data_IF_011868000946
#
_entry.id   IF_011868000946
#
_cell.length_a   1.000
_cell.length_b   1.000
_cell.length_c   1.000
_cell.angle_alpha   90.00
_cell.angle_beta   90.00
_cell.angle_gamma   90.00
#
_symmetry.space_group_name_H-M   'P 1'
#
loop_
_entity.id
_entity.type
_entity.pdbx_description
1 polymer ?
#
# COMPACT_ATOMS: atom_id res chain seq x y z
N UNK A 1 8.30 12.83 -20.80
CA UNK A 1 9.14 14.09 -19.48
C UNK A 1 8.59 12.63 -18.58
N UNK A 2 10.16 12.28 -18.20
CA UNK A 2 10.59 11.07 -17.12
C UNK A 2 10.80 11.52 -16.52
N UNK A 3 9.60 11.93 -15.15
CA UNK A 3 9.68 12.21 -13.99
C UNK A 3 9.71 10.84 -12.37
N UNK A 4 8.97 9.83 -12.84
CA UNK A 4 9.64 8.92 -12.10
C UNK A 4 10.41 8.06 -12.32
N UNK A 5 10.74 7.81 -13.33
CA UNK A 5 11.84 6.55 -13.93
C UNK A 5 13.28 6.20 -13.03
N UNK A 6 13.26 7.95 -11.85
CA UNK A 6 14.64 7.34 -11.26
C UNK A 6 14.89 6.49 -10.54
N UNK A 7 13.72 5.49 -9.67
CA UNK A 7 14.06 4.70 -8.85
C UNK A 7 14.38 3.29 -9.04
N UNK A 8 15.18 2.55 -9.07
CA UNK A 8 15.32 1.45 -9.75
C UNK A 8 14.41 0.13 -8.75
N UNK A 9 13.85 -0.56 -10.21
CA UNK A 9 12.74 -1.43 -10.33
C UNK A 9 13.00 -2.38 -9.11
N UNK A 10 14.14 -2.93 -8.96
CA UNK A 10 14.54 -3.75 -7.52
C UNK A 10 14.32 -2.96 -6.39
N UNK A 11 15.00 -1.56 -6.09
CA UNK A 11 14.10 -0.97 -4.93
C UNK A 11 12.93 -1.04 -4.58
N UNK A 12 12.15 -1.11 -5.70
CA UNK A 12 10.86 -0.96 -5.17
C UNK A 12 10.38 -2.18 -4.91
N UNK A 13 10.83 -3.44 -5.45
CA UNK A 13 10.87 -4.98 -4.92
C UNK A 13 11.03 -4.92 -3.38
N UNK A 14 11.98 -4.17 -3.19
CA UNK A 14 12.71 -4.44 -1.61
C UNK A 14 11.82 -3.79 -1.43
N UNK A 15 11.30 -2.40 -1.25
CA UNK A 15 10.43 -1.23 -0.37
C UNK A 15 9.26 -2.34 -0.27
N UNK A 16 8.31 -3.09 -0.99
CA UNK A 16 7.37 -3.80 -1.50
C UNK A 16 8.04 -5.29 -0.18
N UNK A 17 8.75 -5.37 -0.53
CA UNK A 17 9.20 -7.01 0.30
C UNK A 17 9.41 -6.22 2.08
N UNK A 18 9.98 -4.59 2.44
CA UNK A 18 9.53 -4.40 3.66
C UNK A 18 7.61 -4.21 3.83
N UNK A 19 6.84 -3.66 3.13
CA UNK A 19 5.84 -3.22 3.27
C UNK A 19 4.83 -4.25 3.58
N UNK A 20 4.97 -5.39 2.60
CA UNK A 20 4.11 -6.47 3.41
C UNK A 20 5.11 -7.88 3.46
N UNK A 21 4.55 -8.18 4.47
CA UNK A 21 5.40 -9.84 5.28
C UNK A 21 5.49 -10.99 4.48
N UNK A 22 4.49 -11.22 3.33
CA UNK A 22 4.01 -12.16 2.53
C UNK A 22 5.45 -12.53 1.68
N UNK A 23 6.07 -11.23 1.68
CA UNK A 23 7.55 -11.36 0.59
C UNK A 23 8.73 -11.97 1.51
N UNK A 24 8.61 -12.31 2.49
CA UNK A 24 10.22 -12.88 3.63
C UNK A 24 9.49 -14.52 3.10
N UNK A 25 9.05 -15.54 2.43
CA UNK A 25 8.60 -16.16 1.88
C UNK A 25 10.10 -16.82 0.90
N UNK A 26 10.85 -17.87 1.39
CA UNK A 26 11.82 -18.53 0.89
C UNK A 26 11.94 -18.18 -0.96
N UNK A 27 10.49 -18.67 -1.17
CA UNK A 27 10.38 -18.25 -2.78
C UNK A 27 10.30 -16.92 -3.71
N UNK A 28 10.23 -16.20 -2.92
CA UNK A 28 10.78 -14.93 -3.68
C UNK A 28 12.38 -14.24 -3.44
N UNK A 29 12.77 -15.21 -3.00
CA UNK A 29 14.42 -14.81 -2.65
C UNK A 29 15.12 -14.47 -4.37
N UNK A 30 14.51 -15.14 -5.43
CA UNK A 30 15.40 -14.95 -6.82
C UNK A 30 14.95 -13.59 -7.46
N UNK A 31 13.76 -13.11 -7.11
CA UNK A 31 13.36 -11.74 -7.75
C UNK A 31 14.68 -10.78 -7.17
N UNK A 32 14.86 -10.74 -5.88
CA UNK A 32 15.90 -9.42 -5.69
C UNK A 32 17.24 -9.29 -6.23
N UNK A 33 17.36 -10.78 -7.24
CA UNK A 33 18.95 -10.87 -7.61
C UNK A 33 18.06 -10.52 -9.42
N UNK A 34 16.80 -10.36 -9.78
CA UNK A 34 16.83 -10.32 -11.11
C UNK A 34 16.80 -8.53 -12.10
N UNK A 35 16.74 -8.55 -12.55
CA UNK A 35 16.97 -7.18 -13.23
C UNK A 35 15.87 -7.11 -14.10
N UNK A 36 14.63 -6.03 -13.83
CA UNK A 36 13.18 -6.16 -14.77
C UNK A 36 13.32 -4.82 -15.49
N UNK A 37 12.92 -5.06 -16.61
CA UNK A 37 12.75 -3.98 -17.89
C UNK A 37 11.73 -2.51 -17.45
N UNK A 38 10.87 -2.88 -16.96
CA UNK A 38 9.78 -2.36 -16.30
C UNK A 38 9.09 -2.99 -15.20
N UNK A 39 7.95 -1.91 -13.97
CA UNK A 39 7.66 -2.35 -12.77
C UNK A 39 6.48 -3.26 -13.79
N UNK A 40 5.79 -3.62 -14.44
CA UNK A 40 4.93 -4.54 -15.03
C UNK A 40 5.55 -6.22 -14.73
N UNK A 41 6.57 -5.89 -15.22
CA UNK A 41 7.47 -7.22 -14.95
C UNK A 41 7.53 -7.78 -13.91
N UNK A 42 7.92 -6.99 -12.73
CA UNK A 42 8.22 -7.30 -11.56
C UNK A 42 6.87 -7.64 -10.81
N UNK A 43 5.61 -6.95 -11.15
CA UNK A 43 4.20 -7.59 -10.39
C UNK A 43 4.07 -8.34 -11.08
N UNK A 44 4.23 -8.81 -12.60
CA UNK A 44 3.74 -10.13 -13.30
C UNK A 44 4.77 -11.33 -12.66
N UNK A 45 5.64 -11.16 -12.18
CA UNK A 45 7.04 -12.09 -11.66
C UNK A 45 6.22 -12.35 -9.94
N UNK A 46 6.37 -11.51 -9.51
CA UNK A 46 5.18 -11.50 -7.94
C UNK A 46 4.30 -12.73 -8.34
N UNK A 47 3.42 -12.28 -8.63
CA UNK A 47 2.13 -12.73 -8.99
C UNK A 47 2.16 -14.29 -9.37
N UNK A 48 3.78 -14.43 -10.71
CA UNK A 48 4.17 -16.02 -11.14
C UNK A 48 4.00 -16.82 -9.77
N UNK A 49 4.80 -16.16 -8.91
CA UNK A 49 5.42 -16.72 -7.35
C UNK A 49 4.08 -17.40 -6.24
N UNK A 50 3.33 -15.55 -6.31
CA UNK A 50 2.50 -15.44 -5.50
C UNK A 50 1.06 -16.51 -5.35
N UNK A 51 0.61 -16.59 -7.01
CA UNK A 51 -0.81 -17.36 -6.54
C UNK A 51 -0.81 -18.86 -6.51
N UNK A 52 0.67 -19.20 -7.09
CA UNK A 52 0.88 -20.80 -6.80
C UNK A 52 0.66 -21.19 -4.91
N UNK A 53 1.07 -20.00 -4.21
CA UNK A 53 1.29 -20.51 -3.13
C UNK A 53 0.34 -20.14 -2.62
N UNK A 54 -0.85 -19.09 -2.76
CA UNK A 54 -2.53 -19.15 -1.92
C UNK A 54 -3.14 -20.15 -2.68
N UNK A 55 -2.94 -20.56 -4.10
CA UNK A 55 -3.45 -21.93 -4.33
C UNK A 55 -3.07 -23.00 -3.73
N UNK A 56 -1.61 -23.23 -3.52
CA UNK A 56 -1.45 -24.30 -2.62
C UNK A 56 -1.65 -24.37 -1.04
N UNK A 57 -2.69 -23.04 -0.78
CA UNK A 57 -3.24 -23.34 0.77
C UNK A 57 -4.36 -23.06 0.94
N UNK A 58 -5.27 -23.51 -0.48
CA UNK A 58 -6.28 -23.47 -0.68
C UNK A 58 -7.21 -22.23 -1.12
N UNK A 59 -7.67 -21.78 -1.73
CA UNK A 59 -8.57 -20.88 -2.03
C UNK A 59 -9.37 -20.44 -1.09
N UNK A 60 -9.18 -19.03 -0.81
CA UNK A 60 -10.39 -18.16 0.11
C UNK A 60 -11.60 -18.45 0.12
N UNK A 61 -12.55 -18.89 0.91
CA UNK A 61 -13.98 -19.15 1.26
C UNK A 61 -14.61 -18.10 1.94
N UNK A 62 -16.01 -17.44 1.39
CA UNK A 62 -16.66 -16.51 2.25
C UNK A 62 -18.07 -16.96 1.92
N UNK A 63 -18.86 -16.81 2.64
CA UNK A 63 -20.52 -16.37 2.90
C UNK A 63 -20.95 -15.21 1.54
N UNK A 64 -21.68 -15.96 0.10
CA UNK A 64 -21.75 -14.76 -0.60
C UNK A 64 -23.84 -15.44 -0.37
N UNK A 65 -24.71 -13.66 -0.29
CA UNK A 65 -25.72 -13.94 0.02
C UNK A 65 -26.07 -14.37 -1.73
N UNK A 66 -26.79 -15.72 -2.32
CA UNK A 66 -27.54 -15.88 -3.70
C UNK A 66 -29.37 -16.12 -2.65
N UNK A 67 -29.29 -15.34 -4.02
CA UNK A 67 -30.90 -15.07 -4.56
C UNK A 67 -31.44 -15.90 -5.66
N UNK A 68 -31.97 -16.92 -5.45
CA UNK A 68 -32.54 -17.98 -6.57
C UNK A 68 -34.16 -18.16 -6.70
N UNK A 69 -35.21 -18.50 -7.20
CA UNK A 69 -35.82 -18.72 -7.69
C UNK A 69 -36.34 -19.88 -7.59
N UNK A 70 -36.54 -21.35 -7.02
CA UNK A 70 -36.36 -22.76 -6.55
C UNK A 70 -37.67 -23.08 -6.17
N UNK A 71 -37.62 -24.21 -6.62
CA UNK A 71 -39.17 -25.15 -6.28
C UNK A 71 -38.40 -25.80 -4.94
N UNK A 72 -37.77 -25.49 -4.16
CA UNK A 72 -37.73 -26.31 -3.03
C UNK A 72 -37.14 -24.74 -2.07
N UNK A 73 -37.42 -24.90 -1.09
CA UNK A 73 -37.03 -24.06 0.28
C UNK A 73 -35.60 -24.09 0.74
N UNK A 74 -34.40 -23.42 0.59
CA UNK A 74 -33.18 -23.21 1.28
C UNK A 74 -33.01 -22.02 1.75
N UNK A 75 -33.16 -21.80 3.58
CA UNK A 75 -32.63 -20.58 3.67
C UNK A 75 -33.60 -19.71 4.02
N UNK A 76 -33.69 -18.34 3.63
CA UNK A 76 -35.28 -17.45 3.66
C UNK A 76 -36.24 -17.54 2.77
N UNK A 77 -37.19 -17.19 2.76
CA UNK A 77 -37.83 -16.76 1.31
C UNK A 77 -38.29 -15.32 1.33
N UNK A 78 -37.91 -14.81 -0.05
CA UNK A 78 -38.39 -13.09 -0.32
C UNK A 78 -39.91 -13.45 -0.91
N UNK A 79 -40.87 -12.91 -0.26
CA UNK A 79 -42.21 -13.00 -0.51
C UNK A 79 -42.32 -11.72 -1.44
N UNK A 80 -41.75 -10.47 -0.73
CA UNK A 80 -42.39 -9.46 -2.40
C UNK A 80 -41.39 -9.85 -3.93
N UNK A 81 -40.03 -10.84 -3.74
CA UNK A 81 -39.09 -11.18 -4.66
C UNK A 81 -40.56 -12.00 -6.02
N UNK A 82 -40.69 -13.16 -4.95
CA UNK A 82 -42.12 -14.48 -5.34
C UNK A 82 -42.80 -13.57 -5.95
N UNK A 83 -43.55 -12.83 -5.23
CA UNK A 83 -45.14 -12.00 -5.74
C UNK A 83 -44.71 -10.85 -7.10
N UNK A 84 -43.77 -10.19 -7.14
CA UNK A 84 -43.12 -9.49 -8.10
C UNK A 84 -42.17 -10.67 -9.34
N UNK A 85 -41.83 -11.38 -9.40
CA UNK A 85 -41.80 -12.45 -10.24
C UNK A 85 -42.68 -13.24 -10.80
N UNK A 86 -43.65 -13.09 -10.05
CA UNK A 86 -45.21 -14.50 -10.46
C UNK A 86 -44.46 -15.50 -10.48
N UNK A 87 -43.10 -15.26 -9.39
CA UNK A 87 -42.47 -16.89 -9.41
C UNK A 87 -43.56 -18.45 -9.29
N UNK A 88 -45.15 -18.06 -8.25
CA UNK A 88 -45.65 -19.35 -8.24
C UNK A 88 -46.50 -19.85 -9.19
N UNK A 89 -46.41 -19.07 -10.28
CA UNK A 89 -47.35 -19.63 -11.40
C UNK A 89 -46.39 -20.61 -11.98
N UNK A 90 -45.44 -20.53 -11.59
CA UNK A 90 -44.36 -21.96 -11.75
C UNK A 90 -44.14 -23.10 -10.40
N UNK A 91 -44.97 -22.98 -10.24
CA UNK A 91 -44.85 -23.53 -8.59
C UNK A 91 -43.39 -23.13 -7.91
N UNK A 92 -42.54 -22.05 -7.73
CA UNK A 92 -41.24 -21.63 -7.42
C UNK A 92 -41.29 -20.47 -6.31
N UNK A 93 -40.63 -20.61 -5.54
CA UNK A 93 -40.37 -19.22 -4.78
C UNK A 93 -39.06 -18.92 -4.66
N UNK A 94 -39.05 -17.59 -4.59
CA UNK A 94 -37.84 -16.51 -4.35
C UNK A 94 -37.36 -16.73 -3.24
N UNK A 95 -35.74 -18.01 -3.17
CA UNK A 95 -35.09 -17.61 -1.78
C UNK A 95 -33.95 -17.10 -1.78
N UNK A 96 -33.67 -16.70 -0.44
CA UNK A 96 -31.69 -15.89 -0.19
C UNK A 96 -31.43 -17.06 1.05
N UNK A 97 -30.57 -17.17 0.34
CA UNK A 97 -29.57 -17.73 1.50
C UNK A 97 -28.06 -17.73 1.36
N UNK A 98 -27.42 -18.11 2.36
CA UNK A 98 -25.64 -17.69 2.38
C UNK A 98 -24.99 -18.87 1.88
N UNK A 99 -24.53 -18.76 1.21
CA UNK A 99 -23.41 -19.80 0.11
C UNK A 99 -21.94 -19.88 0.58
N UNK A 100 -21.22 -20.83 1.25
CA UNK A 100 -20.19 -20.96 1.12
C UNK A 100 -19.15 -21.26 0.15
N UNK A 101 -18.90 -20.11 -0.69
CA UNK A 101 -18.35 -19.95 -1.91
C UNK A 101 -16.75 -19.07 -1.93
N UNK A 102 -16.22 -19.99 -2.93
CA UNK A 102 -14.87 -19.46 -3.37
C UNK A 102 -15.21 -18.26 -4.59
N UNK A 103 -16.18 -18.32 -4.83
CA UNK A 103 -16.81 -17.14 -5.82
C UNK A 103 -16.98 -15.63 -5.08
N UNK A 104 -15.79 -15.37 -4.56
CA UNK A 104 -15.31 -14.17 -3.70
C UNK A 104 -14.91 -12.93 -4.69
N UNK A 105 -14.83 -12.21 -4.12
CA UNK A 105 -14.48 -10.93 -4.91
C UNK A 105 -12.58 -10.93 -5.23
N UNK A 106 -12.35 -11.37 -3.90
CA UNK A 106 -10.49 -11.49 -3.72
C UNK A 106 -10.38 -12.47 -4.65
N UNK A 107 -10.77 -13.87 -5.06
CA UNK A 107 -10.64 -14.86 -6.19
C UNK A 107 -10.80 -14.28 -7.67
N UNK A 108 -11.97 -13.64 -7.44
CA UNK A 108 -12.36 -12.49 -9.04
C UNK A 108 -11.24 -11.75 -9.45
N UNK A 109 -10.85 -11.27 -8.56
CA UNK A 109 -9.69 -10.02 -9.26
C UNK A 109 -8.79 -10.53 -9.57
N UNK A 110 -8.04 -11.46 -9.21
CA UNK A 110 -7.33 -12.63 -9.21
C UNK A 110 -7.31 -13.37 -10.73
N UNK A 111 -8.44 -13.91 -10.58
CA UNK A 111 -8.76 -14.62 -12.20
C UNK A 111 -8.82 -13.84 -12.81
N UNK A 112 -9.55 -12.76 -12.82
CA UNK A 112 -9.51 -11.41 -14.19
C UNK A 112 -7.72 -10.76 -14.54
N UNK A 113 -7.19 -11.11 -13.42
CA UNK A 113 -6.06 -10.49 -13.76
C UNK A 113 -4.82 -12.10 -14.50
N UNK A 114 -5.29 -12.95 -14.02
CA UNK A 114 -5.00 -14.19 -15.37
C UNK A 114 -5.30 -14.23 -16.09
N UNK A 115 -6.47 -13.93 -15.99
CA UNK A 115 -7.24 -13.96 -17.79
C UNK A 115 -6.03 -12.95 -19.13
N UNK A 116 -6.28 -11.59 -18.38
CA UNK A 116 -5.36 -10.62 -18.71
C UNK A 116 -3.69 -10.77 -18.73
N UNK A 117 -3.27 -11.38 -18.10
CA UNK A 117 -1.93 -12.18 -18.08
C UNK A 117 -1.52 -13.26 -19.41
N UNK A 118 -2.67 -14.05 -19.04
CA UNK A 118 -2.09 -15.10 -20.30
C UNK A 118 -2.66 -14.36 -22.03
N UNK A 119 -2.57 -13.74 -21.54
CA UNK A 119 -3.26 -12.96 -22.89
C UNK A 119 -1.91 -11.93 -23.63
N UNK A 120 -1.51 -11.06 -22.81
CA UNK A 120 -0.67 -10.04 -22.95
C UNK A 120 0.85 -10.53 -24.10
N UNK A 121 0.85 -10.02 -24.80
CA UNK A 121 1.88 -9.96 -25.74
C UNK A 121 3.61 -9.40 -25.51
N UNK A 122 3.24 -8.48 -24.19
CA UNK A 122 4.62 -8.23 -23.58
C UNK A 122 4.80 -8.81 -22.27
N UNK A 123 4.78 -9.88 -22.20
CA UNK A 123 5.19 -11.25 -21.16
C UNK A 123 5.63 -12.30 -22.08
N UNK A 124 6.68 -13.06 -21.59
CA UNK A 124 7.50 -14.30 -22.21
C UNK A 124 6.33 -15.15 -22.80
N UNK A 125 6.54 -16.08 -23.51
CA UNK A 125 5.70 -16.77 -23.70
C UNK A 125 5.67 -18.21 -22.52
N UNK A 126 6.55 -18.22 -21.69
CA UNK A 126 6.74 -19.13 -20.70
C UNK A 126 5.70 -18.70 -19.52
N UNK A 127 6.16 -17.24 -19.33
CA UNK A 127 5.02 -16.57 -18.42
C UNK A 127 3.45 -16.78 -18.54
N UNK A 128 3.44 -16.49 -19.80
CA UNK A 128 2.06 -16.43 -20.44
C UNK A 128 0.98 -17.72 -19.98
N UNK A 129 2.07 -19.04 -20.27
CA UNK A 129 1.59 -20.81 -20.41
C UNK A 129 1.39 -20.43 -18.74
N UNK A 130 2.34 -20.17 -17.98
CA UNK A 130 2.43 -20.31 -16.11
C UNK A 130 1.36 -19.43 -15.95
N UNK A 131 0.66 -18.78 -16.42
CA UNK A 131 -0.80 -17.86 -16.18
C UNK A 131 -1.82 -18.29 -16.16
N UNK A 132 -1.85 -19.16 -17.64
CA UNK A 132 -3.14 -19.61 -18.12
C UNK A 132 -3.66 -21.25 -17.30
N UNK A 133 -2.33 -21.80 -17.23
CA UNK A 133 -2.10 -22.65 -16.54
C UNK A 133 -2.86 -22.95 -15.00
N UNK A 134 -3.16 -21.45 -14.54
CA UNK A 134 -3.75 -21.70 -13.26
C UNK A 134 -5.02 -21.44 -13.37
N UNK A 135 -5.54 -20.60 -14.30
CA UNK A 135 -7.04 -20.74 -14.66
C UNK A 135 -7.58 -21.72 -14.42
N UNK A 136 -7.51 -23.09 -14.14
CA UNK A 136 -8.28 -24.43 -14.13
C UNK A 136 -8.43 -24.43 -12.43
N UNK A 137 -7.92 -23.70 -11.65
CA UNK A 137 -8.11 -23.54 -10.17
C UNK A 137 -9.15 -22.86 -9.90
N UNK A 138 -9.35 -22.01 -10.48
CA UNK A 138 -10.64 -20.68 -10.27
C UNK A 138 -11.73 -20.73 -11.26
N UNK A 139 -12.03 -22.26 -11.52
CA UNK A 139 -13.27 -22.52 -12.35
C UNK A 139 -14.50 -22.29 -11.63
N UNK A 140 -14.62 -22.51 -10.53
CA UNK A 140 -15.84 -21.91 -9.94
C UNK A 140 -15.69 -20.77 -9.40
N UNK A 141 -14.88 -19.89 -9.95
CA UNK A 141 -14.89 -17.95 -10.08
C UNK A 141 -15.67 -17.65 -11.22
N UNK A 142 -16.63 -16.42 -10.73
CA UNK A 142 -17.18 -15.85 -11.78
C UNK A 142 -16.14 -15.01 -12.09
N UNK A 143 -16.17 -14.67 -13.63
CA UNK A 143 -15.49 -13.12 -14.43
C UNK A 143 -15.87 -11.78 -13.89
N UNK A 144 -15.07 -10.75 -13.81
CA UNK A 144 -15.06 -9.71 -12.96
C UNK A 144 -15.03 -8.51 -14.33
N UNK A 145 -14.91 -7.80 -14.10
CA UNK A 145 -14.70 -6.39 -15.22
C UNK A 145 -13.37 -5.87 -14.07
N UNK A 146 -12.33 -5.46 -14.21
CA UNK A 146 -11.97 -4.91 -13.24
C UNK A 146 -11.40 -3.68 -13.99
N UNK A 147 -12.43 -2.64 -12.93
CA UNK A 147 -12.30 -1.47 -12.67
C UNK A 147 -11.50 -0.82 -11.41
N UNK A 148 -11.02 0.53 -11.72
CA UNK A 148 -10.92 1.09 -10.37
C UNK A 148 -11.87 1.41 -9.15
N UNK A 149 -12.73 1.46 -9.12
CA UNK A 149 -13.96 1.27 -8.48
C UNK A 149 -14.12 -0.21 -7.67
N UNK A 150 -13.95 -1.05 -8.52
CA UNK A 150 -13.86 -2.23 -7.90
C UNK A 150 -13.39 -2.59 -6.25
N UNK A 151 -12.07 -1.90 -6.53
CA UNK A 151 -11.17 -1.99 -5.14
C UNK A 151 -11.69 -1.40 -4.25
N UNK A 152 -12.75 -0.76 -4.27
CA UNK A 152 -13.59 0.31 -2.93
C UNK A 152 -14.29 -0.75 -2.48
N UNK A 153 -14.59 -2.31 -3.05
CA UNK A 153 -15.44 -3.00 -2.51
C UNK A 153 -14.68 -4.12 -1.66
N UNK A 154 -13.27 -3.79 -1.95
CA UNK A 154 -12.52 -4.93 -1.30
C UNK A 154 -12.59 -4.79 0.28
N UNK A 155 -12.69 -6.16 0.95
CA UNK A 155 -12.58 -6.17 2.60
C UNK A 155 -11.73 -7.32 3.11
N UNK A 156 -10.35 -6.99 4.37
CA UNK A 156 -9.85 -7.59 4.41
C UNK A 156 -10.50 -8.32 5.46
N UNK A 157 -10.03 -9.60 5.79
CA UNK A 157 -9.99 -9.72 7.49
C UNK A 157 -9.41 -10.89 7.71
N UNK A 158 -9.26 -11.36 9.38
CA UNK A 158 -8.21 -12.11 9.71
C UNK A 158 -8.12 -13.43 8.59
N UNK A 159 -9.55 -13.68 8.28
CA UNK A 159 -9.35 -14.92 6.92
C UNK A 159 -8.55 -15.24 6.13
N UNK A 160 -8.46 -14.01 5.50
CA UNK A 160 -8.21 -13.40 4.48
C UNK A 160 -7.29 -13.07 4.12
N UNK A 161 -6.25 -12.04 5.17
CA UNK A 161 -5.09 -11.36 5.19
C UNK A 161 -4.17 -11.73 4.14
N UNK A 162 -3.73 -12.81 3.88
CA UNK A 162 -2.88 -13.50 3.16
C UNK A 162 -2.86 -13.15 1.82
N UNK A 163 -4.41 -12.96 1.07
CA UNK A 163 -4.70 -12.29 -0.11
C UNK A 163 -4.34 -11.01 -0.46
N UNK A 164 -4.12 -10.08 0.92
CA UNK A 164 -4.14 -8.37 0.65
C UNK A 164 -2.81 -8.16 -0.39
N UNK A 165 -1.67 -8.71 -0.22
CA UNK A 165 -0.12 -8.23 -0.85
C UNK A 165 -0.67 -8.68 -2.75
N UNK A 166 -1.39 -10.10 -2.88
CA UNK A 166 -1.35 -10.73 -4.48
C UNK A 166 -2.67 -9.61 -4.80
N UNK A 167 -3.51 -9.50 -4.13
CA UNK A 167 -4.93 -8.49 -4.66
C UNK A 167 -4.49 -6.63 -5.34
N UNK A 168 -3.47 -6.41 -3.93
CA UNK A 168 -2.54 -5.17 -3.83
C UNK A 168 -1.95 -4.77 -5.14
N UNK A 169 -1.07 -6.10 -5.65
CA UNK A 169 0.01 -6.43 -6.82
C UNK A 169 -1.17 -6.39 -7.85
N UNK A 170 -2.25 -7.12 -7.73
CA UNK A 170 -3.32 -7.06 -9.33
C UNK A 170 -4.05 -5.69 -9.49
N UNK A 171 -3.88 -4.92 -8.44
CA UNK A 171 -4.31 -3.93 -8.24
C UNK A 171 -3.29 -2.51 -9.32
N UNK A 172 -1.99 -3.02 -8.73
CA UNK A 172 -1.01 -2.20 -8.81
C UNK A 172 -0.61 -2.42 -10.45
N UNK A 173 -0.40 -3.48 -11.18
CA UNK A 173 -0.68 -4.01 -12.39
C UNK A 173 -1.70 -3.50 -12.96
N UNK A 174 -3.16 -3.78 -12.78
CA UNK A 174 -4.17 -3.19 -13.71
C UNK A 174 -4.19 -1.29 -13.35
N UNK A 175 -3.85 -0.60 -12.79
CA UNK A 175 -3.63 0.65 -12.67
C UNK A 175 -2.52 1.29 -14.15
N UNK A 176 -1.39 0.73 -13.80
CA UNK A 176 -0.26 0.58 -14.77
C UNK A 176 -0.41 0.51 -16.08
N UNK A 177 -1.61 -0.65 -16.05
CA UNK A 177 -1.94 -1.18 -17.83
C UNK A 177 -2.93 -0.09 -18.60
N UNK A 178 -3.98 0.55 -17.31
CA UNK A 178 -4.94 1.33 -18.03
C UNK A 178 -4.44 2.75 -18.55
N UNK A 179 -3.31 2.80 -17.42
CA UNK A 179 -2.38 4.43 -18.62
C UNK A 179 -1.02 4.24 -19.40
N UNK A 180 -1.26 2.56 -20.24
CA UNK A 180 -0.60 2.51 -21.21
C UNK A 180 -1.85 2.84 -22.59
N UNK A 181 -3.10 2.96 -22.27
CA UNK A 181 -3.96 3.02 -23.28
C UNK A 181 -4.54 4.54 -23.22
N UNK A 182 -4.37 5.50 -22.90
CA UNK A 182 -4.91 6.92 -22.88
C UNK A 182 -3.65 7.74 -22.76
N UNK A 183 -3.66 8.58 -23.94
CA UNK A 183 -2.76 9.67 -23.84
C UNK A 183 -3.26 11.22 -23.20
N UNK A 184 -4.75 11.12 -22.63
CA UNK A 184 -5.49 12.49 -21.83
C UNK A 184 -5.65 12.30 -20.74
N UNK A 185 -4.56 11.89 -19.60
CA UNK A 185 -4.27 11.68 -18.34
C UNK A 185 -3.59 11.24 -17.45
N UNK A 186 -2.17 11.98 -18.27
CA UNK A 186 -1.02 11.68 -17.59
C UNK A 186 -0.46 12.54 -16.63
N UNK A 187 -1.20 13.30 -16.73
CA UNK A 187 -0.88 14.21 -15.12
C UNK A 187 -1.62 13.56 -13.87
N UNK A 188 -2.90 12.60 -14.18
CA UNK A 188 -3.96 12.31 -13.45
C UNK A 188 -3.16 10.33 -13.11
N UNK A 189 -1.83 10.15 -13.65
CA UNK A 189 -1.41 8.68 -14.10
C UNK A 189 -0.11 9.62 -12.80
N UNK A 190 0.21 11.16 -12.92
CA UNK A 190 1.34 10.83 -11.72
C UNK A 190 1.17 11.18 -10.78
N UNK A 191 -0.18 11.94 -10.32
CA UNK A 191 -0.71 12.26 -9.33
C UNK A 191 -1.52 10.68 -8.40
N UNK A 192 -1.64 9.99 -8.82
CA UNK A 192 -2.17 8.52 -8.25
C UNK A 192 -0.58 7.79 -8.31
N UNK A 193 0.05 7.45 -9.28
CA UNK A 193 1.28 6.81 -8.95
C UNK A 193 2.87 7.41 -7.70
N UNK A 194 2.03 8.90 -7.25
CA UNK A 194 2.87 9.64 -6.17
C UNK A 194 2.09 9.21 -5.17
N UNK A 195 0.94 9.15 -4.77
CA UNK A 195 0.28 8.42 -3.67
C UNK A 195 0.68 7.59 -3.78
N UNK A 196 0.31 6.50 -4.50
CA UNK A 196 0.67 4.77 -3.66
C UNK A 196 2.08 5.36 -3.56
N UNK A 197 3.25 5.51 -4.31
CA UNK A 197 5.33 5.40 -4.02
C UNK A 197 4.96 5.98 -2.54
N UNK A 198 4.00 7.22 -1.78
CA UNK A 198 3.99 7.56 -0.60
C UNK A 198 3.65 6.90 0.01
N UNK A 199 2.27 5.77 -0.09
CA UNK A 199 2.02 4.76 0.85
C UNK A 199 2.83 4.01 0.74
N UNK A 200 3.38 3.23 -0.54
CA UNK A 200 4.76 2.01 -0.17
C UNK A 200 5.92 2.50 0.72
N UNK A 201 6.12 4.03 0.68
CA UNK A 201 7.54 4.77 1.29
C UNK A 201 6.98 4.61 3.20
N UNK A 202 6.06 5.00 3.26
CA UNK A 202 5.96 4.89 4.55
C UNK A 202 5.60 3.57 4.99
N UNK A 203 4.63 2.88 4.48
CA UNK A 203 4.83 1.51 4.76
C UNK A 203 6.50 0.57 5.17
N UNK A 204 7.24 0.79 3.86
CA UNK A 204 8.80 0.24 4.16
C UNK A 204 9.14 0.93 5.07
N UNK A 205 8.95 2.32 5.19
CA UNK A 205 9.95 2.99 6.33
C UNK A 205 9.31 2.34 7.79
N UNK A 206 8.27 2.31 8.09
CA UNK A 206 7.91 1.82 9.14
C UNK A 206 8.50 0.16 9.15
N UNK A 207 8.37 -0.98 8.35
CA UNK A 207 8.64 -2.28 8.47
C UNK A 207 10.10 -2.17 8.23
N UNK A 208 10.52 -1.53 8.03
CA UNK A 208 12.31 -1.29 8.01
C UNK A 208 12.52 -1.18 9.11
N UNK A 209 12.42 -0.02 9.86
CA UNK A 209 12.66 0.25 11.56
C UNK A 209 12.22 -1.51 12.59
N UNK A 210 10.98 -1.14 12.00
CA UNK A 210 10.26 -3.01 13.18
C UNK A 210 11.37 -3.61 12.86
N UNK A 211 12.16 -3.84 11.95
CA UNK A 211 12.92 -5.44 11.27
C UNK A 211 14.26 -5.49 11.83
N UNK A 212 14.92 -3.93 11.25
CA UNK A 212 16.18 -4.31 11.36
C UNK A 212 16.64 -3.39 12.79
N UNK A 213 15.94 -2.86 13.48
CA UNK A 213 16.10 -2.46 15.07
C UNK A 213 15.38 -2.50 15.92
N UNK A 214 16.28 -2.76 17.10
CA UNK A 214 15.67 -3.06 18.37
C UNK A 214 14.84 -1.82 19.22
N UNK A 215 14.08 -0.75 18.10
CA UNK A 215 13.19 0.19 18.41
C UNK A 215 11.78 -0.29 18.63
N UNK A 216 11.39 0.69 19.80
CA UNK A 216 9.84 0.15 19.99
C UNK A 216 9.61 1.02 18.69
N UNK A 217 8.46 0.54 17.49
CA UNK A 217 8.32 1.11 16.68
C UNK A 217 6.94 0.94 16.44
N UNK A 218 5.85 2.25 16.52
CA UNK A 218 4.60 2.22 16.85
C UNK A 218 4.45 3.31 15.50
N UNK A 219 2.45 3.32 15.53
CA UNK A 219 1.92 4.63 14.60
C UNK A 219 0.67 4.76 15.43
N UNK A 220 0.89 5.93 16.83
CA UNK A 220 0.24 6.00 17.27
C UNK A 220 -0.55 7.18 16.72
N UNK A 221 -1.94 7.66 17.26
CA UNK A 221 -2.63 8.85 17.12
C UNK A 221 -2.24 9.91 18.39
N UNK A 222 -1.59 10.97 18.01
CA UNK A 222 -1.31 11.67 19.21
C UNK A 222 -2.95 12.72 19.71
N UNK A 223 -2.72 12.96 20.71
CA UNK A 223 -4.09 13.68 21.18
C UNK A 223 -3.67 14.77 21.33
N UNK A 224 -5.17 15.93 20.66
CA UNK A 224 -4.97 17.11 20.70
C UNK A 224 -4.93 17.97 22.48
N UNK A 225 -3.42 18.16 22.86
CA UNK A 225 -3.47 19.08 24.29
C UNK A 225 -4.31 20.85 24.39
N UNK A 226 -5.55 20.67 24.66
CA UNK A 226 -6.29 21.59 24.46
C UNK A 226 -6.75 22.20 25.81
N UNK A 227 -6.77 23.57 26.21
CA UNK A 227 -7.05 23.72 27.62
C UNK A 227 -8.52 23.60 27.66
N UNK A 228 -9.37 23.82 27.11
CA UNK A 228 -10.85 23.90 27.22
C UNK A 228 -11.57 22.08 27.20
N UNK A 229 -10.91 21.62 27.02
CA UNK A 229 -11.31 19.72 26.90
C UNK A 229 -11.80 19.63 25.34
N UNK A 230 -12.25 20.67 24.09
CA UNK A 230 -12.97 20.34 23.17
C UNK A 230 -12.28 19.62 22.42
N UNK A 231 -12.44 18.44 21.90
CA UNK A 231 -11.55 17.79 20.79
C UNK A 231 -12.71 17.29 19.58
N UNK A 232 -13.71 17.59 19.88
CA UNK A 232 -14.19 16.80 18.52
C UNK A 232 -14.61 17.32 17.68
N UNK A 233 -14.06 18.68 16.86
CA UNK A 233 -14.13 19.26 15.39
C UNK A 233 -12.49 19.14 15.48
N UNK A 234 -11.85 18.69 16.12
CA UNK A 234 -10.34 18.56 15.32
C UNK A 234 -9.47 17.61 14.43
N UNK A 235 -8.93 17.82 13.99
CA UNK A 235 -7.94 17.00 12.65
C UNK A 235 -7.99 15.91 13.49
N UNK A 236 -7.54 14.48 13.49
CA UNK A 236 -7.03 13.44 13.73
C UNK A 236 -5.57 13.43 13.40
N UNK A 237 -4.77 13.50 14.39
CA UNK A 237 -3.50 13.33 14.91
C UNK A 237 -2.61 12.18 14.04
N UNK A 238 -2.47 11.68 13.16
CA UNK A 238 -2.06 10.11 13.14
C UNK A 238 -0.62 10.14 12.59
N UNK A 239 0.40 9.73 13.29
CA UNK A 239 2.03 9.80 12.91
C UNK A 239 1.64 8.66 11.82
N UNK A 240 3.12 8.94 11.01
CA UNK A 240 3.72 8.16 10.07
C UNK A 240 4.16 6.90 10.80
N UNK A 241 5.38 7.24 11.50
CA UNK A 241 6.03 6.10 12.94
C UNK A 241 6.60 7.09 13.89
N UNK A 242 6.67 6.42 14.57
CA UNK A 242 7.49 7.07 16.12
C UNK A 242 8.33 5.90 16.77
N UNK A 243 9.55 6.42 17.03
CA UNK A 243 10.30 5.15 17.08
C UNK A 243 11.18 5.64 18.34
N UNK A 244 10.88 4.59 19.60
CA UNK A 244 11.68 4.72 21.09
C UNK A 244 12.23 3.84 21.41
N UNK A 245 13.56 4.12 21.90
CA UNK A 245 14.49 3.12 22.92
C UNK A 245 14.78 4.17 23.94
N UNK A 246 14.99 3.36 25.35
CA UNK A 246 15.36 3.98 26.87
C UNK A 246 14.18 6.29 26.94
N UNK A 247 14.58 6.41 26.99
CA UNK A 247 14.26 7.92 27.65
C UNK A 247 14.17 8.77 26.15
N UNK A 248 14.29 8.39 25.09
CA UNK A 248 14.20 8.92 23.67
C UNK A 248 12.99 8.55 22.99
N UNK A 249 12.39 9.63 22.06
CA UNK A 249 11.26 9.36 20.84
C UNK A 249 11.51 10.53 19.65
N UNK A 250 11.55 9.58 18.85
CA UNK A 250 11.51 10.12 17.58
C UNK A 250 10.17 9.99 17.15
N UNK A 251 9.58 10.93 16.31
CA UNK A 251 8.42 11.35 15.77
C UNK A 251 9.20 11.05 14.31
N UNK A 252 8.58 10.45 13.58
CA UNK A 252 8.97 10.97 12.22
C UNK A 252 7.96 11.00 10.99
N UNK A 253 7.78 11.66 10.23
CA UNK A 253 6.96 12.33 9.28
C UNK A 253 7.69 11.97 7.63
N UNK A 254 7.05 10.81 7.16
CA UNK A 254 7.83 10.10 6.03
C UNK A 254 7.23 10.79 4.66
N UNK A 255 7.64 11.24 4.44
CA UNK A 255 6.88 12.14 2.41
C UNK A 255 7.99 11.42 1.26
N UNK A 256 7.13 11.30 0.53
CA UNK A 256 7.51 10.97 -0.77
C UNK A 256 6.77 12.21 -1.86
N UNK A 257 7.78 13.31 -2.50
CA UNK A 257 7.10 13.82 -3.85
C UNK A 257 8.11 14.07 -4.68
N UNK A 258 7.56 14.07 -5.77
CA UNK A 258 8.31 14.32 -7.12
C UNK A 258 9.18 15.52 -7.14
N UNK A 259 8.03 16.10 -6.34
CA UNK A 259 8.82 17.79 -6.51
C UNK A 259 9.23 18.75 -4.67
N UNK A 260 10.13 18.76 -4.32
CA UNK A 260 10.14 19.18 -3.30
C UNK A 260 10.58 20.38 -2.91
N UNK A 261 10.39 21.55 -3.57
CA UNK A 261 10.64 22.50 -3.35
C UNK A 261 9.33 23.74 -3.73
N UNK A 262 8.78 24.30 -3.07
CA UNK A 262 8.26 25.63 -3.65
C UNK A 262 9.19 26.46 -4.28
N UNK A 263 9.47 26.61 -5.87
CA UNK A 263 9.71 27.28 -6.37
C UNK A 263 8.92 28.81 -6.29
N UNK A 264 9.39 29.59 -5.44
CA UNK A 264 9.13 30.97 -5.35
C UNK A 264 9.73 31.68 -5.76
N UNK A 265 10.11 31.95 -7.30
CA UNK A 265 10.84 32.47 -8.21
C UNK A 265 12.44 31.86 -8.55
N UNK A 266 12.96 31.98 -9.54
CA UNK A 266 13.88 31.62 -10.21
C UNK A 266 15.22 32.76 -9.89
N UNK A 267 15.96 31.76 -8.61
CA UNK A 267 17.11 32.96 -7.63
C UNK A 267 16.50 32.46 -6.11
N UNK A 268 15.50 32.42 -6.08
CA UNK A 268 14.98 32.47 -4.60
C UNK A 268 15.50 31.24 -3.19
N UNK A 269 16.62 31.31 -2.74
CA UNK A 269 16.48 30.19 -1.99
C UNK A 269 15.53 29.28 -1.68
N UNK A 270 15.78 27.88 -1.77
CA UNK A 270 14.81 27.01 -2.06
C UNK A 270 14.25 26.83 -0.40
N UNK A 271 12.82 27.03 -0.18
CA UNK A 271 12.63 27.38 1.02
C UNK A 271 11.46 25.56 1.77
N UNK A 272 12.24 24.85 2.84
CA UNK A 272 11.27 24.28 3.04
C UNK A 272 10.14 23.84 2.96
N UNK A 273 9.38 23.00 2.62
CA UNK A 273 7.66 23.49 2.82
C UNK A 273 6.82 23.23 4.23
N UNK A 274 6.86 24.35 4.11
CA UNK A 274 6.34 24.81 5.69
C UNK A 274 4.84 24.30 6.23
N UNK A 275 4.31 23.65 5.53
CA UNK A 275 3.27 21.97 6.17
C UNK A 275 3.40 21.13 7.12
N UNK A 276 5.22 20.60 6.35
CA UNK A 276 5.46 19.36 7.24
C UNK A 276 5.82 20.03 8.37
N UNK A 277 7.04 21.07 8.27
CA UNK A 277 7.60 21.64 9.25
C UNK A 277 6.50 21.93 10.32
N UNK A 278 4.86 22.27 9.90
CA UNK A 278 4.02 22.65 10.92
C UNK A 278 3.00 21.48 11.62
N UNK A 279 3.39 20.78 10.76
CA UNK A 279 2.58 19.16 10.74
C UNK A 279 3.60 18.35 11.98
N UNK A 280 5.13 18.04 11.58
CA UNK A 280 5.93 17.63 12.87
C UNK A 280 5.84 18.21 14.28
N UNK A 281 5.90 19.88 14.01
CA UNK A 281 6.24 20.62 15.10
C UNK A 281 4.63 20.58 15.68
N UNK A 282 3.56 20.33 15.27
CA UNK A 282 2.50 20.10 16.16
C UNK A 282 2.68 19.04 16.57
N UNK A 283 2.69 17.61 16.09
CA UNK A 283 3.21 16.42 16.88
C UNK A 283 4.07 16.38 17.85
N UNK A 284 5.13 16.94 17.61
CA UNK A 284 5.93 17.07 18.70
C UNK A 284 5.38 18.00 20.56
N UNK A 285 4.89 19.44 19.74
CA UNK A 285 4.30 20.01 21.01
C UNK A 285 2.93 19.26 21.42
N UNK A 286 2.29 18.06 21.02
CA UNK A 286 1.30 17.25 21.29
C UNK A 286 2.07 16.09 21.97
N UNK A 287 3.05 15.68 21.84
CA UNK A 287 3.23 14.56 22.81
C UNK A 287 3.17 14.57 24.02
N UNK A 288 2.41 13.49 24.36
CA UNK A 288 2.85 13.56 26.01
C UNK A 288 4.44 12.86 26.53
N UNK A 289 4.94 13.72 27.20
CA UNK A 289 6.52 13.22 27.45
C UNK A 289 6.34 12.42 28.51
N UNK A 290 6.85 11.51 28.74
CA UNK A 290 7.05 10.91 30.42
C UNK A 290 8.53 11.92 31.11
N UNK A 291 8.56 11.60 32.59
CA UNK A 291 9.36 12.32 33.12
C UNK A 291 11.12 11.98 32.43
N UNK A 292 11.55 12.93 32.02
CA UNK A 292 12.77 12.63 31.54
C UNK A 292 13.20 12.19 30.24
N UNK A 293 11.88 12.16 29.55
CA UNK A 293 11.98 11.73 27.89
C UNK A 293 12.32 13.01 26.69
N UNK A 294 13.64 12.81 26.60
CA UNK A 294 13.82 13.52 25.18
C UNK A 294 12.59 13.15 23.82
N UNK A 295 12.20 14.13 23.44
CA UNK A 295 11.67 14.13 21.83
C UNK A 295 11.46 14.91 21.06
N UNK A 296 12.31 14.37 20.05
CA UNK A 296 12.36 14.74 18.47
C UNK A 296 11.53 14.75 17.54
N UNK A 297 11.33 15.57 16.25
CA UNK A 297 10.91 15.28 15.12
C UNK A 297 11.66 14.71 14.14
N UNK A 298 11.46 14.45 13.17
CA UNK A 298 12.45 13.87 11.93
C UNK A 298 11.74 14.06 10.42
N UNK A 299 11.33 14.61 9.64
CA UNK A 299 10.92 14.63 8.22
C UNK A 299 12.17 14.08 7.38
N UNK A 300 11.61 12.62 7.46
CA UNK A 300 12.34 12.03 5.75
C UNK A 300 11.92 11.99 4.56
N UNK A 301 12.03 12.64 3.77
CA UNK A 301 11.96 13.20 2.32
C UNK A 301 12.58 11.79 1.57
N UNK A 302 11.95 11.18 0.80
CA UNK A 302 12.35 10.55 -0.43
C UNK A 302 12.91 11.54 -1.43
N UNK A 303 14.47 11.20 -2.21
CA UNK A 303 14.88 11.92 -2.85
C UNK A 303 15.03 11.23 -4.31
N UNK A 304 13.94 11.59 -5.16
CA UNK A 304 13.96 10.92 -6.78
C UNK A 304 14.70 11.89 -7.69
N UNK A 305 14.43 13.39 -7.56
CA UNK A 305 15.00 14.20 -8.70
C UNK A 305 15.28 15.34 -7.89
N UNK A 306 14.86 16.03 -7.30
CA UNK A 306 15.09 17.82 -6.73
C UNK A 306 16.42 17.68 -6.22
N UNK A 307 16.50 19.33 -7.08
CA UNK A 307 17.49 19.73 -6.33
C UNK A 307 18.10 19.97 -4.65
N UNK A 308 19.10 19.57 -4.21
CA UNK A 308 19.51 19.09 -2.98
C UNK A 308 18.66 19.69 -1.55
N UNK A 309 17.80 19.36 -0.93
CA UNK A 309 17.51 19.79 0.63
C UNK A 309 18.37 19.27 0.95
N UNK A 310 19.19 19.97 1.31
CA UNK A 310 20.26 19.85 2.65
C UNK A 310 19.92 19.30 4.10
N UNK A 311 20.20 18.45 4.30
CA UNK A 311 20.21 17.59 5.83
C UNK A 311 20.38 18.60 6.49
N UNK A 312 19.18 18.79 7.62
CA UNK A 312 19.59 20.13 8.46
C UNK A 312 18.97 19.65 10.04
N UNK A 313 19.65 20.08 10.82
CA UNK A 313 18.84 20.07 12.28
C UNK A 313 18.55 21.35 12.48
N UNK A 314 17.03 21.28 12.88
CA UNK A 314 16.92 22.57 13.86
C UNK A 314 16.17 22.61 14.76
N UNK A 315 16.64 23.55 16.10
CA UNK A 315 15.87 23.65 17.06
C UNK A 315 15.16 24.46 17.36
N UNK A 316 14.03 24.24 17.77
CA UNK A 316 12.73 25.05 17.92
C UNK A 316 11.97 24.59 19.19
N UNK A 317 11.45 25.59 20.05
CA UNK A 317 11.74 25.11 21.46
C UNK A 317 12.02 24.69 22.53
N UNK A 318 13.41 24.02 22.13
CA UNK A 318 13.79 23.37 22.96
C UNK A 318 13.64 21.82 22.57
N UNK A 319 13.19 21.38 21.56
CA UNK A 319 13.10 20.44 21.03
C UNK A 319 13.96 20.25 19.31
N UNK A 320 14.60 19.22 18.78
CA UNK A 320 14.96 19.26 18.00
C UNK A 320 14.50 18.74 16.88
N UNK A 321 14.30 18.83 15.41
CA UNK A 321 13.79 18.42 14.32
C UNK A 321 14.79 18.50 13.22
N UNK A 322 14.85 17.04 12.70
CA UNK A 322 15.86 16.55 11.59
C UNK A 322 15.10 16.21 10.36
N UNK A 323 16.10 17.29 9.20
CA UNK A 323 14.95 17.21 7.99
C UNK A 323 16.25 16.03 7.02
N UNK A 324 15.45 15.11 6.69
CA UNK A 324 16.68 13.95 5.97
C UNK A 324 16.37 13.75 4.89
N UNK A 325 17.06 13.59 3.49
CA UNK A 325 16.60 13.53 2.45
C UNK A 325 17.33 11.82 2.19
N UNK A 326 16.23 10.45 1.65
CA UNK A 326 17.07 9.37 1.87
C UNK A 326 16.45 9.07 -0.21
N UNK A 327 18.07 9.09 -0.61
CA UNK A 327 18.63 8.53 -1.67
C UNK A 327 17.75 7.67 -2.04
N UNK A 328 16.67 7.42 -2.99
CA UNK A 328 15.96 6.04 -3.40
C UNK A 328 16.79 5.37 -4.46
N UNK A 329 17.73 6.48 -5.42
CA UNK A 329 17.76 5.88 -6.85
C UNK A 329 19.71 4.80 -6.20
N UNK A 330 20.20 5.30 -5.40
CA UNK A 330 20.99 4.42 -4.84
C UNK A 330 20.71 2.53 -4.28
N UNK A 331 22.07 1.95 -4.14
CA UNK A 331 22.13 0.38 -3.78
C UNK A 331 21.11 0.36 -2.55
N UNK A 332 20.39 -0.93 -2.40
CA UNK A 332 19.81 -0.98 -1.41
C UNK A 332 20.13 -1.05 -0.26
N UNK A 333 21.40 -1.35 -0.06
CA UNK A 333 22.42 -1.33 1.34
C UNK A 333 22.64 -0.45 1.17
N UNK A 334 23.01 0.74 0.41
CA UNK A 334 22.62 2.34 0.80
C UNK A 334 21.79 2.90 1.76
N UNK A 335 20.96 2.48 1.24
CA UNK A 335 19.34 3.16 1.95
C UNK A 335 19.25 2.48 3.26
N UNK A 336 19.83 1.21 3.35
CA UNK A 336 19.63 0.70 4.72
C UNK A 336 20.67 1.17 5.74
N UNK A 337 21.53 1.74 5.25
CA UNK A 337 22.97 2.09 6.02
C UNK A 337 22.28 3.84 6.40
N UNK A 338 21.62 4.62 5.35
CA UNK A 338 21.21 5.89 5.44
C UNK A 338 20.37 5.86 6.66
N UNK A 339 19.68 4.85 6.61
CA UNK A 339 18.40 4.56 7.78
C UNK A 339 18.58 4.85 8.66
N UNK A 340 19.44 3.88 8.90
CA UNK A 340 19.97 3.49 10.15
C UNK A 340 21.03 4.68 10.68
N UNK A 341 21.79 5.47 10.29
CA UNK A 341 22.47 6.81 9.97
C UNK A 341 21.70 7.96 10.52
N UNK A 342 20.49 8.20 10.45
CA UNK A 342 19.48 8.98 10.65
C UNK A 342 19.13 9.02 11.79
N UNK A 343 18.20 7.72 11.94
CA UNK A 343 18.14 7.75 13.74
C UNK A 343 19.02 7.34 14.43
N UNK A 344 20.13 6.93 14.31
CA UNK A 344 20.76 7.23 15.04
C UNK A 344 21.67 8.30 15.87
N UNK A 345 21.31 9.30 14.79
CA UNK A 345 22.18 10.71 15.26
C UNK A 345 20.98 11.18 16.48
N UNK A 346 20.02 10.65 16.91
CA UNK A 346 19.26 10.73 18.15
C UNK A 346 19.42 9.62 18.87
N UNK A 347 19.44 8.53 18.48
CA UNK A 347 19.50 7.61 19.40
C UNK A 347 20.51 7.42 20.35
N UNK A 348 21.96 7.70 19.62
CA UNK A 348 23.38 7.56 19.98
C UNK A 348 23.65 8.95 20.96
#
# INVERSE_FOLDING_TARGET
>A
MERNENIPIRNIYYMLSYAYQTLHLSEYKQIGTEQFENVKELYAEILSIGIPVLIRGGLSKDYISVEETSNFIKGKIDINATIKKNALVDKKVAIVYDEFSEDILLNQIIKSTLVYLSRSNKLSQKMRRLFYGLLPYFKEVSDVELDINLWKNVRYNHQNIRYQFIVDVCRYLYEELLFDQSSASQILKEIQDEQKLSSLYEKFIYAFFQRETKYNVSRPQIQWNVDDGFKEALPIMQTDLVLQKDNKTLIVDAKFYSENMAARFEGGAAKQKSSNLYQIFTYINNWKNEPGETVAGMLLYAKTTAINQPNHLYQMKGNQIFVASLNLQQDFSGIKEDLLAYANQFFT
#
